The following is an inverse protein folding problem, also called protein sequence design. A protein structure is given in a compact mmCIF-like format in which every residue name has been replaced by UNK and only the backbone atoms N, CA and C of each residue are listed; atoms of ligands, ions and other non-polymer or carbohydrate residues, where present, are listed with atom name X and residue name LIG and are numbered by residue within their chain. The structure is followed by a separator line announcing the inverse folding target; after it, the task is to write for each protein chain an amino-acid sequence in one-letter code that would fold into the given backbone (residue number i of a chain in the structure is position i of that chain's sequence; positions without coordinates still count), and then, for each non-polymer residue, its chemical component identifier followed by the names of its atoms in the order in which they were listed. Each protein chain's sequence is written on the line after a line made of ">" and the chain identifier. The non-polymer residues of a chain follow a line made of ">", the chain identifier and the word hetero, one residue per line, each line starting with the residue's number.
data_IF_408552948302
#
_entry.id   IF_408552948302
#
_cell.length_a   1.000
_cell.length_b   1.000
_cell.length_c   1.000
_cell.angle_alpha   90.00
_cell.angle_beta   90.00
_cell.angle_gamma   90.00
#
_symmetry.space_group_name_H-M   'P 1'
#
loop_
_entity.id
_entity.type
_entity.pdbx_description
1 polymer ?
#
# COMPACT_ATOMS: atom_id res chain seq x y z
N UNK A 1 -4.94 -5.71 -17.35
CA UNK A 1 -4.87 -6.56 -16.10
C UNK A 1 -6.01 -7.03 -15.25
N UNK A 2 -5.90 -8.06 -14.67
CA UNK A 2 -7.33 -8.76 -14.23
C UNK A 2 -7.46 -8.14 -12.68
N UNK A 3 -6.79 -7.97 -11.63
CA UNK A 3 -6.54 -7.08 -10.52
C UNK A 3 -7.30 -5.51 -11.33
N UNK A 4 -6.85 -5.06 -12.04
CA UNK A 4 -7.29 -3.71 -12.11
C UNK A 4 -8.86 -3.47 -12.11
N UNK A 5 -9.53 -4.29 -13.70
CA UNK A 5 -10.47 -4.65 -13.77
C UNK A 5 -11.64 -4.85 -12.67
N UNK A 6 -11.39 -5.69 -11.63
CA UNK A 6 -12.02 -5.88 -10.77
C UNK A 6 -12.02 -5.25 -9.92
N UNK A 7 -11.05 -4.23 -9.59
CA UNK A 7 -10.83 -2.92 -8.51
C UNK A 7 -11.57 -2.24 -8.74
N UNK A 8 -11.61 -1.46 -10.40
CA UNK A 8 -12.30 -0.81 -11.04
C UNK A 8 -14.24 -1.03 -11.01
N UNK A 9 -14.08 -2.09 -11.51
CA UNK A 9 -15.27 -2.44 -11.31
C UNK A 9 -16.27 -2.35 -9.98
N UNK A 10 -15.55 -2.95 -9.15
CA UNK A 10 -16.13 -2.92 -7.72
C UNK A 10 -15.93 -1.29 -7.40
N UNK A 11 -15.37 -0.74 -7.42
CA UNK A 11 -15.32 0.77 -6.68
C UNK A 11 -15.94 1.93 -7.89
N UNK A 12 -16.75 1.22 -9.03
CA UNK A 12 -17.59 2.32 -9.40
C UNK A 12 -18.88 1.65 -9.28
N UNK A 13 -19.20 0.56 -8.96
CA UNK A 13 -20.36 -0.04 -8.79
C UNK A 13 -21.06 0.59 -7.08
N UNK A 14 -19.91 0.93 -6.17
CA UNK A 14 -19.95 1.48 -4.99
C UNK A 14 -20.60 2.28 -4.62
N UNK A 15 -20.87 3.06 -5.58
CA UNK A 15 -21.58 4.74 -5.48
C UNK A 15 -20.44 5.55 -4.24
N UNK A 16 -19.63 5.43 -4.42
CA UNK A 16 -18.77 6.01 -3.03
C UNK A 16 -17.61 7.16 -3.73
N UNK A 17 -17.31 6.74 -5.03
CA UNK A 17 -15.90 7.19 -5.64
C UNK A 17 -16.72 8.52 -6.97
N UNK A 18 -15.45 9.41 -7.23
CA UNK A 18 -16.24 10.17 -7.97
C UNK A 18 -14.49 10.01 -9.50
N UNK A 19 -13.26 9.92 -8.59
CA UNK A 19 -12.54 9.41 -9.88
C UNK A 19 -11.45 8.84 -9.14
N UNK A 20 -10.64 7.42 -10.12
CA UNK A 20 -10.12 6.29 -9.61
C UNK A 20 -8.76 7.35 -10.21
N UNK A 21 -7.53 6.57 -9.14
CA UNK A 21 -6.31 6.83 -10.12
C UNK A 21 -5.18 4.92 -10.08
N UNK A 22 -4.80 4.53 -10.86
CA UNK A 22 -4.46 3.26 -10.88
C UNK A 22 -2.97 3.48 -11.60
N UNK A 23 -2.16 2.28 -11.03
CA UNK A 23 -0.76 2.23 -11.70
C UNK A 23 -1.05 1.73 -12.94
N UNK A 24 -1.99 0.61 -13.47
CA UNK A 24 -1.72 0.55 -14.72
C UNK A 24 -2.49 1.18 -15.66
N UNK A 25 -3.32 2.12 -15.45
CA UNK A 25 -4.08 3.06 -16.22
C UNK A 25 -3.13 4.56 -15.79
N UNK A 26 -2.82 5.18 -17.86
CA UNK A 26 -2.03 6.73 -18.15
C UNK A 26 -3.00 7.43 -17.36
N UNK A 27 -4.42 7.53 -17.15
CA UNK A 27 -5.10 8.61 -17.30
C UNK A 27 -6.09 8.37 -16.15
N UNK A 28 -6.53 9.55 -15.34
CA UNK A 28 -7.34 9.72 -14.48
C UNK A 28 -8.82 8.55 -14.82
N UNK A 29 -9.30 7.93 -14.11
CA UNK A 29 -10.57 7.49 -14.12
C UNK A 29 -11.85 8.14 -13.67
N UNK A 30 -13.05 8.68 -14.52
CA UNK A 30 -13.84 10.08 -13.95
C UNK A 30 -14.66 9.00 -14.27
N UNK A 31 -15.59 9.12 -12.75
CA UNK A 31 -16.97 7.80 -12.64
C UNK A 31 -18.11 8.79 -13.03
N UNK A 32 -19.01 8.19 -13.43
CA UNK A 32 -20.00 8.43 -14.57
C UNK A 32 -21.13 9.26 -13.44
N UNK A 33 -21.63 10.56 -13.99
CA UNK A 33 -22.63 10.92 -13.09
C UNK A 33 -23.43 10.53 -12.06
N UNK A 34 -23.90 9.15 -12.71
CA UNK A 34 -25.14 8.83 -11.89
C UNK A 34 -24.75 7.47 -11.02
N UNK A 35 -23.11 7.34 -11.02
CA UNK A 35 -22.36 6.58 -9.74
C UNK A 35 -21.66 7.02 -8.74
N UNK A 36 -21.26 8.10 -9.12
CA UNK A 36 -20.66 9.36 -8.05
C UNK A 36 -20.63 9.06 -6.55
N UNK A 37 -19.60 9.26 -6.05
CA UNK A 37 -19.65 9.10 -4.76
C UNK A 37 -18.60 10.58 -4.40
N UNK A 38 -18.49 10.81 -3.43
CA UNK A 38 -17.84 11.55 -2.68
C UNK A 38 -16.22 11.26 -2.55
N UNK A 39 -15.54 10.08 -2.46
CA UNK A 39 -14.12 10.06 -2.57
C UNK A 39 -13.37 9.52 -4.04
N UNK A 40 -11.71 9.54 -3.72
CA UNK A 40 -11.00 9.51 -4.95
C UNK A 40 -9.66 8.39 -4.39
N UNK A 41 -10.04 7.37 -5.07
CA UNK A 41 -9.09 6.32 -4.66
C UNK A 41 -7.93 6.12 -5.52
N UNK A 42 -6.57 6.13 -4.92
CA UNK A 42 -5.27 5.87 -5.66
C UNK A 42 -4.95 4.18 -5.46
N UNK A 43 -4.56 3.42 -6.48
CA UNK A 43 -4.55 2.02 -5.92
C UNK A 43 -3.85 1.20 -7.26
N UNK A 44 -2.89 0.59 -6.02
CA UNK A 44 -2.03 -0.35 -6.92
C UNK A 44 -2.65 -1.84 -6.93
N UNK A 45 -3.42 -1.91 -8.30
CA UNK A 45 -4.05 -3.38 -8.18
C UNK A 45 -3.35 -4.90 -7.86
N UNK A 46 -2.03 -4.60 -8.09
CA UNK A 46 -0.85 -6.04 -8.13
C UNK A 46 0.57 -5.73 -7.96
N UNK A 47 0.40 -5.18 -6.64
CA UNK A 47 1.89 -4.57 -6.10
C UNK A 47 2.83 -6.16 -6.01
N UNK A 48 4.30 -5.67 -6.11
CA UNK A 48 5.40 -6.67 -6.61
C UNK A 48 5.32 -7.86 -7.66
N UNK A 49 4.43 -7.47 -8.63
CA UNK A 49 3.76 -8.13 -10.05
C UNK A 49 5.46 -8.74 -10.67
N UNK A 50 6.48 -8.45 -10.30
CA UNK A 50 8.08 -9.14 -10.84
C UNK A 50 8.06 -10.22 -9.86
N UNK A 51 7.23 -10.68 -8.60
CA UNK A 51 7.64 -11.62 -8.04
C UNK A 51 6.06 -12.85 -8.37
N UNK A 52 5.72 -12.25 -9.30
CA UNK A 52 4.40 -13.75 -9.48
C UNK A 52 4.96 -14.80 -10.20
N UNK A 53 6.04 -14.89 -10.47
CA UNK A 53 6.48 -16.31 -11.29
C UNK A 53 7.63 -16.84 -10.36
N UNK A 54 7.90 -16.31 -9.54
CA UNK A 54 8.62 -17.30 -8.10
C UNK A 54 7.53 -17.48 -6.70
N UNK A 55 6.33 -16.92 -7.16
CA UNK A 55 5.08 -17.19 -6.57
C UNK A 55 5.76 -16.27 -4.64
N UNK A 56 6.50 -15.68 -4.88
CA UNK A 56 6.93 -14.71 -3.85
C UNK A 56 5.07 -13.98 -3.44
N UNK A 57 5.59 -13.22 -1.92
CA UNK A 57 4.41 -12.37 -1.85
C UNK A 57 4.28 -11.38 -2.29
N UNK A 58 2.67 -11.24 -3.15
CA UNK A 58 2.38 -9.68 -3.68
C UNK A 58 1.14 -9.10 -3.23
N UNK A 59 0.56 -7.88 -3.29
CA UNK A 59 -0.54 -7.64 -2.79
C UNK A 59 -0.93 -6.26 -3.68
N UNK A 60 -2.12 -5.15 -2.68
CA UNK A 60 -2.78 -4.62 -3.02
C UNK A 60 -2.89 -3.42 -2.22
N UNK A 61 -2.36 -2.75 -2.71
CA UNK A 61 -1.71 -0.77 -2.11
C UNK A 61 -3.60 0.02 -2.43
N UNK A 62 -3.92 0.62 -1.71
CA UNK A 62 -5.15 1.73 -1.78
C UNK A 62 -5.01 2.51 -0.94
N UNK A 63 -5.34 3.92 -1.26
CA UNK A 63 -5.41 5.12 -0.59
C UNK A 63 -6.54 5.46 -0.84
N UNK A 64 -7.25 5.91 0.30
CA UNK A 64 -8.76 6.79 -0.27
C UNK A 64 -8.22 8.79 -0.19
N UNK A 65 -8.95 9.84 -0.40
CA UNK A 65 -8.82 10.64 -0.50
C UNK A 65 -10.70 11.43 -0.38
N UNK A 66 -10.84 12.59 0.21
CA UNK A 66 -12.00 13.26 -0.08
C UNK A 66 -12.06 14.22 -1.19
N UNK A 67 -12.79 14.12 -1.99
CA UNK A 67 -12.92 15.63 -2.99
C UNK A 67 -13.27 16.72 -2.42
N UNK A 68 -12.03 17.67 -2.31
CA UNK A 68 -12.44 18.62 -1.84
C UNK A 68 -12.71 20.19 -2.55
N UNK A 69 -13.20 19.97 -3.83
CA UNK A 69 -13.81 20.83 -4.57
C UNK A 69 -15.09 20.48 -5.11
N UNK A 70 -15.87 21.80 -5.55
CA UNK A 70 -17.36 21.82 -5.60
C UNK A 70 -17.92 21.45 -6.97
N UNK A 71 -16.48 21.08 -8.21
CA UNK A 71 -16.21 21.34 -9.87
C UNK A 71 -16.70 19.85 -10.31
N UNK A 72 -16.66 19.55 -11.67
CA UNK A 72 -17.14 18.56 -11.72
C UNK A 72 -15.06 17.38 -11.25
N UNK A 73 -15.07 16.13 -11.09
CA UNK A 73 -13.92 15.57 -10.62
C UNK A 73 -12.62 15.73 -11.94
N UNK A 74 -11.91 16.02 -11.61
CA UNK A 74 -11.00 15.70 -12.53
C UNK A 74 -9.76 15.29 -11.95
N UNK A 75 -8.30 15.14 -12.92
CA UNK A 75 -6.85 14.13 -12.19
C UNK A 75 -6.38 15.71 -11.24
N UNK A 76 -6.45 16.46 -11.40
CA UNK A 76 -6.15 17.81 -10.28
C UNK A 76 -6.77 17.23 -8.92
N UNK A 77 -8.01 16.82 -8.94
CA UNK A 77 -8.51 16.44 -7.16
C UNK A 77 -7.66 15.56 -6.95
N UNK A 78 -6.90 14.48 -7.52
CA UNK A 78 -5.95 13.42 -7.35
C UNK A 78 -4.88 13.48 -6.46
N UNK A 79 -4.48 14.88 -6.88
CA UNK A 79 -3.10 15.59 -6.79
C UNK A 79 -2.89 16.21 -5.47
N UNK A 80 -3.33 15.12 -4.42
CA UNK A 80 -3.34 15.66 -3.09
C UNK A 80 -2.42 14.90 -1.87
N UNK A 81 -1.59 16.00 -1.00
CA UNK A 81 -0.95 15.72 -0.27
C UNK A 81 -1.29 14.47 0.86
N UNK A 82 -0.19 12.94 0.58
CA UNK A 82 -0.63 11.98 1.60
C UNK A 82 -1.27 12.44 3.09
N UNK A 83 -0.91 13.49 3.79
CA UNK A 83 -1.89 13.73 5.12
C UNK A 83 -3.47 13.75 4.82
N UNK A 84 -4.30 14.13 3.64
CA UNK A 84 -5.39 14.19 3.24
C UNK A 84 -5.70 12.74 3.14
N UNK A 85 -5.14 11.90 2.99
CA UNK A 85 -6.12 10.74 2.92
C UNK A 85 -6.68 10.52 4.48
N UNK A 86 -7.72 10.13 3.86
CA UNK A 86 -8.90 9.83 4.49
C UNK A 86 -9.37 8.34 5.41
N UNK A 87 -8.94 7.08 4.55
CA UNK A 87 -8.51 5.94 4.91
C UNK A 87 -7.07 4.94 4.00
N UNK A 88 -6.54 4.29 4.36
CA UNK A 88 -5.72 3.76 3.41
C UNK A 88 -5.31 2.46 3.86
N UNK A 89 -5.14 1.60 3.30
CA UNK A 89 -4.59 0.02 3.54
C UNK A 89 -3.79 -1.00 2.48
N UNK A 90 -3.53 -1.91 2.70
CA UNK A 90 -3.34 -2.96 1.63
C UNK A 90 -4.00 -4.18 2.03
N UNK A 91 -3.90 -4.72 1.07
CA UNK A 91 -4.28 -6.75 1.59
C UNK A 91 -2.80 -7.31 0.78
N UNK A 92 -2.29 -8.17 1.49
CA UNK A 92 -1.05 -8.62 1.23
C UNK A 92 -1.60 -10.27 1.38
N UNK A 93 -1.01 -10.78 -0.01
CA UNK A 93 -1.74 -12.09 -0.63
C UNK A 93 -0.37 -13.26 -0.66
N UNK A 94 -0.14 -13.33 0.98
CA UNK A 94 1.24 -14.49 1.34
C UNK A 94 0.80 -15.33 1.62
N UNK A 95 1.45 -15.85 3.08
CA UNK A 95 1.54 -17.61 3.01
C UNK A 95 -0.22 -17.42 3.99
N UNK A 96 -0.99 -16.44 4.00
CA UNK A 96 -2.08 -16.27 4.57
C UNK A 96 -2.83 -14.74 4.27
N UNK A 97 -3.99 -14.43 3.66
CA UNK A 97 -4.26 -13.17 3.15
C UNK A 97 -5.05 -11.94 3.86
N UNK A 98 -4.62 -11.28 3.95
CA UNK A 98 -4.58 -10.34 5.48
C UNK A 98 -4.71 -8.83 4.90
N UNK A 99 -5.91 -7.94 5.35
CA UNK A 99 -5.73 -6.51 4.84
C UNK A 99 -5.38 -5.82 6.44
N UNK A 100 -4.40 -4.81 5.81
CA UNK A 100 -4.47 -3.92 6.97
C UNK A 100 -4.91 -2.70 6.51
N UNK A 101 -5.58 -1.82 7.49
CA UNK A 101 -6.55 -0.94 7.35
C UNK A 101 -6.24 -0.10 8.45
N UNK A 102 -6.12 1.69 7.63
CA UNK A 102 -5.83 2.73 8.73
C UNK A 102 -7.29 3.48 8.23
N UNK A 103 -7.99 4.05 9.19
CA UNK A 103 -9.24 5.26 9.14
C UNK A 103 -8.57 6.19 9.42
N UNK A 104 -7.15 6.70 10.02
CA UNK A 104 -6.87 7.72 11.19
C UNK A 104 -7.06 7.53 12.62
N UNK A 105 -7.53 6.21 13.06
CA UNK A 105 -7.51 6.58 14.67
C UNK A 105 -6.89 4.80 14.90
N UNK A 106 -5.95 4.64 14.44
CA UNK A 106 -5.29 3.20 14.39
C UNK A 106 -5.10 2.42 13.08
N UNK A 107 -3.78 1.04 13.22
CA UNK A 107 -3.96 0.43 12.31
C UNK A 107 -4.52 -1.05 12.87
N UNK A 108 -5.58 -1.56 11.80
CA UNK A 108 -6.31 -2.75 12.34
C UNK A 108 -5.64 -3.64 11.36
N UNK A 109 -5.60 -5.26 11.65
CA UNK A 109 -5.32 -5.90 10.77
C UNK A 109 -6.43 -6.63 10.61
N UNK A 110 -6.90 -7.84 9.63
CA UNK A 110 -7.98 -8.55 9.46
C UNK A 110 -7.24 -9.52 8.33
N UNK A 111 -7.50 -11.04 8.55
CA UNK A 111 -7.34 -11.91 8.04
C UNK A 111 -8.88 -12.57 7.28
N UNK A 112 -8.47 -12.94 6.14
CA UNK A 112 -9.44 -13.82 5.23
C UNK A 112 -9.60 -15.50 5.88
N UNK A 113 -10.97 -15.44 6.31
CA UNK A 113 -11.04 -16.95 6.64
C UNK A 113 -11.88 -17.63 5.10
N UNK A 114 -10.74 -18.26 4.07
CA UNK A 114 -11.50 -18.95 3.05
C UNK A 114 -12.96 -19.91 2.98
N UNK A 115 -12.88 -20.87 4.51
CA UNK A 115 -14.19 -21.05 4.66
C UNK A 115 -15.58 -20.45 4.32
N UNK A 116 -15.16 -19.23 5.25
CA UNK A 116 -16.19 -17.99 5.47
C UNK A 116 -16.26 -17.11 3.91
N UNK A 117 -15.21 -16.46 3.39
CA UNK A 117 -15.28 -15.95 2.84
C UNK A 117 -15.39 -14.10 3.42
N UNK A 118 -14.78 -14.48 4.69
CA UNK A 118 -15.09 -12.86 5.65
C UNK A 118 -13.64 -12.52 5.75
N UNK A 119 -13.41 -11.12 6.30
CA UNK A 119 -12.44 -10.54 6.81
C UNK A 119 -12.48 -10.29 8.03
N UNK A 120 -12.01 -11.08 9.17
CA UNK A 120 -12.00 -11.28 10.54
C UNK A 120 -10.74 -10.65 11.30
N UNK A 121 -10.78 -9.62 12.34
CA UNK A 121 -10.31 -8.86 12.80
C UNK A 121 -8.98 -9.78 13.81
N UNK A 122 -8.05 -9.81 13.38
CA UNK A 122 -7.07 -10.62 14.04
C UNK A 122 -5.77 -10.10 15.17
N UNK A 123 -5.32 -8.62 14.33
CA UNK A 123 -4.62 -7.77 15.41
C UNK A 123 -4.98 -6.08 15.21
N UNK A 124 -5.69 -5.79 16.56
CA UNK A 124 -6.37 -4.53 16.82
C UNK A 124 -5.25 -3.10 17.33
N UNK A 125 -5.05 -2.10 16.70
CA UNK A 125 -4.86 -1.02 17.03
C UNK A 125 -3.26 -1.17 17.21
N UNK A 126 -2.35 -1.96 15.74
CA UNK A 126 -1.07 -2.12 15.61
C UNK A 126 -0.32 -1.24 15.67
N UNK A 127 1.10 -1.43 16.64
CA UNK A 127 1.61 -0.85 16.76
C UNK A 127 3.70 -1.01 16.65
N UNK A 128 4.12 -0.28 15.64
CA UNK A 128 5.31 -0.93 15.60
C UNK A 128 6.68 0.04 16.28
N UNK A 129 7.41 -1.34 16.81
CA UNK A 129 8.07 -0.84 17.89
C UNK A 129 9.16 -0.24 17.56
N UNK A 130 9.52 0.83 18.59
CA UNK A 130 10.22 2.09 18.41
C UNK A 130 12.03 1.67 17.86
N UNK A 131 12.17 0.73 17.95
CA UNK A 131 13.46 -0.07 17.57
C UNK A 131 13.72 -1.07 16.92
N UNK A 132 13.67 -1.19 15.98
CA UNK A 132 13.78 -2.61 14.95
C UNK A 132 15.23 -3.27 15.03
N UNK A 133 15.63 -4.69 14.63
CA UNK A 133 16.97 -4.96 14.36
C UNK A 133 16.66 -5.94 12.79
N UNK A 134 16.23 -5.40 12.32
CA UNK A 134 16.06 -5.67 10.26
C UNK A 134 16.19 -4.65 10.00
N UNK A 135 16.87 -3.86 8.33
CA UNK A 135 17.26 -3.89 7.64
C UNK A 135 16.70 -4.06 6.37
N UNK A 136 15.56 -3.69 5.20
CA UNK A 136 15.66 -3.79 4.04
C UNK A 136 15.67 -3.07 3.03
N UNK A 137 16.51 -3.46 2.23
CA UNK A 137 16.87 -2.68 0.90
C UNK A 137 17.42 -3.14 -0.31
N UNK A 138 17.95 -3.56 -1.38
CA UNK A 138 18.29 -3.85 -2.42
C UNK A 138 19.55 -3.32 -2.41
N UNK A 139 20.47 -4.02 -1.83
CA UNK A 139 22.15 -3.96 -1.76
C UNK A 139 22.79 -4.03 -3.18
N UNK A 140 22.15 -4.71 -4.42
CA UNK A 140 22.61 -4.45 -6.06
C UNK A 140 22.35 -3.26 -6.56
N UNK A 141 22.06 -2.08 -5.30
CA UNK A 141 21.96 -0.64 -5.93
C UNK A 141 23.85 0.14 -5.75
N UNK A 142 24.10 -1.00 -4.58
CA UNK A 142 25.66 -0.52 -3.89
C UNK A 142 26.20 0.92 -4.53
N UNK A 143 26.95 0.89 -5.78
CA UNK A 143 27.46 1.72 -6.76
C UNK A 143 26.38 3.05 -6.53
N UNK A 144 25.44 3.36 -6.46
CA UNK A 144 24.51 4.31 -7.11
C UNK A 144 23.59 4.65 -5.09
N UNK A 145 23.98 4.30 -4.26
CA UNK A 145 23.61 5.12 -3.51
C UNK A 145 23.87 6.18 -2.73
N UNK A 146 23.50 7.04 -2.52
CA UNK A 146 24.21 8.40 -1.86
C UNK A 146 24.92 8.22 -0.45
N UNK A 147 26.08 8.73 -0.06
CA UNK A 147 26.80 8.35 1.20
C UNK A 147 26.28 8.24 1.95
N UNK A 148 25.04 8.69 2.56
CA UNK A 148 24.16 8.69 3.82
C UNK A 148 23.94 7.30 4.14
N UNK A 149 23.06 6.69 2.92
CA UNK A 149 22.90 5.47 2.91
C UNK A 149 23.81 4.29 2.79
N UNK A 150 25.02 4.46 2.20
CA UNK A 150 26.76 4.12 2.57
C UNK A 150 26.39 3.90 3.68
N UNK A 151 26.58 4.52 4.63
CA UNK A 151 27.01 5.06 5.80
C UNK A 151 25.83 4.58 7.39
N UNK A 152 24.49 4.34 6.52
CA UNK A 152 23.95 3.54 7.48
C UNK A 152 24.04 1.84 7.16
N UNK A 153 23.75 1.96 6.26
CA UNK A 153 24.51 0.28 5.94
C UNK A 153 25.33 -0.33 6.78
N UNK A 154 26.69 0.67 6.22
CA UNK A 154 27.54 0.41 7.32
C UNK A 154 27.80 -0.05 8.72
N UNK A 155 26.99 1.57 9.23
CA UNK A 155 26.62 1.19 10.38
C UNK A 155 25.66 0.10 11.29
N UNK A 156 24.54 -0.08 9.97
CA UNK A 156 23.79 -1.40 10.61
C UNK A 156 24.78 -3.24 10.65
N UNK A 157 25.39 -3.19 9.73
CA UNK A 157 27.02 -4.33 9.79
C UNK A 157 27.45 -4.45 10.54
N UNK A 158 28.07 -3.27 10.98
CA UNK A 158 29.31 -2.98 11.85
C UNK A 158 28.99 -2.04 12.64
N UNK A 159 28.03 -1.99 13.95
CA UNK A 159 27.82 -1.50 14.89
C UNK A 159 28.87 -1.43 16.04
N UNK A 160 29.27 0.16 15.66
CA UNK A 160 30.39 0.61 16.96
C UNK A 160 29.93 0.76 18.46
N UNK A 161 28.72 0.78 18.87
CA UNK A 161 28.17 0.37 20.42
C UNK A 161 28.37 -1.44 21.02
N UNK A 162 29.21 -2.11 20.76
CA UNK A 162 29.00 -3.52 20.81
C UNK A 162 27.58 -4.22 20.16
N UNK A 163 26.73 -4.01 19.90
CA UNK A 163 25.60 -4.48 19.75
C UNK A 163 25.48 -5.30 18.46
N UNK A 164 24.55 -6.68 18.33
CA UNK A 164 24.83 -7.40 17.57
C UNK A 164 23.91 -6.37 16.07
N UNK A 165 24.82 -6.72 14.86
CA UNK A 165 24.25 -6.26 13.65
C UNK A 165 23.04 -6.57 13.06
N UNK A 166 22.01 -5.70 12.88
CA UNK A 166 20.76 -5.60 11.81
C UNK A 166 20.49 -7.14 11.00
N UNK A 167 20.10 -8.09 10.93
CA UNK A 167 19.71 -8.66 9.75
C UNK A 167 19.17 -8.00 8.57
N UNK A 168 19.82 -8.86 7.92
CA UNK A 168 19.12 -8.11 6.26
C UNK A 168 17.76 -8.97 5.35
N UNK A 169 16.52 -8.11 5.29
CA UNK A 169 15.57 -9.32 4.73
C UNK A 169 15.20 -8.02 3.62
N UNK A 170 15.09 -9.20 2.19
CA UNK A 170 14.31 -8.01 1.32
C UNK A 170 13.52 -8.93 -0.39
N UNK A 171 12.35 -8.99 0.30
CA UNK A 171 11.93 -9.99 -0.20
C UNK A 171 11.32 -9.37 -1.94
N UNK A 172 11.43 -8.27 -2.00
CA UNK A 172 11.16 -7.19 -3.52
C UNK A 172 9.68 -7.32 -4.06
N UNK A 173 8.82 -7.80 -3.32
CA UNK A 173 7.35 -6.61 -3.63
C UNK A 173 7.61 -5.27 -3.02
#
# INVERSE_FOLDING_TARGET
>A
VLSNDLVINMLKSSYGTCALVSEENKDVIIIPKDLRGKYIVCFDPLDGSSNIDCLASIGTIFAIYRKTTDTEPCEKDALQPGRNIVAAGYALYGSATLVALSTGQGVDCFMLDPALGEFVLVDKNVRIKKKGKIYSLNEGYAKYFDPAITEYLHNKKFPQDGSSPYSSRYVGS
#
